data_IF_064764862223
#
_entry.id   IF_064764862223
#
_cell.length_a   1.000
_cell.length_b   1.000
_cell.length_c   1.000
_cell.angle_alpha   90.00
_cell.angle_beta   90.00
_cell.angle_gamma   90.00
#
_symmetry.space_group_name_H-M   'P 1'
#
loop_
_entity.id
_entity.type
_entity.pdbx_description
1 polymer ?
2 non-polymer ?
3 non-polymer ?
4 non-polymer ?
5 non-polymer ?
6 water ?
#
# COMPACT_ATOMS: atom_id res chain seq x y z
N UNK A 1 -5.28 20.58 1.33
CA UNK A 1 -6.20 21.60 1.90
C UNK A 1 -7.38 20.99 2.65
N UNK A 2 -8.00 19.96 2.04
CA UNK A 2 -9.22 19.33 2.57
C UNK A 2 -9.26 19.29 4.09
N UNK A 3 -10.30 19.88 4.66
CA UNK A 3 -10.46 19.92 6.10
C UNK A 3 -11.21 18.69 6.59
N UNK A 4 -11.03 18.36 7.86
CA UNK A 4 -11.80 17.30 8.48
C UNK A 4 -13.23 17.78 8.70
N UNK A 5 -13.37 18.91 9.39
CA UNK A 5 -14.68 19.52 9.64
C UNK A 5 -15.43 19.63 8.32
N UNK A 6 -14.70 19.91 7.26
CA UNK A 6 -15.26 20.02 5.93
C UNK A 6 -15.81 18.67 5.48
N UNK A 7 -15.15 17.60 5.90
CA UNK A 7 -15.54 16.24 5.49
C UNK A 7 -16.67 15.71 6.37
N UNK A 8 -16.57 16.00 7.67
CA UNK A 8 -17.60 15.61 8.63
C UNK A 8 -18.96 16.23 8.30
N UNK A 9 -18.93 17.37 7.63
CA UNK A 9 -20.14 18.07 7.24
C UNK A 9 -20.68 17.60 5.90
N UNK A 10 -19.86 16.85 5.16
CA UNK A 10 -20.35 16.17 3.96
C UNK A 10 -21.03 14.88 4.41
N UNK A 11 -20.44 14.25 5.43
CA UNK A 11 -20.92 12.99 5.94
C UNK A 11 -22.24 13.17 6.68
N UNK A 12 -22.44 14.33 7.28
CA UNK A 12 -23.68 14.63 7.99
C UNK A 12 -24.88 14.69 7.05
N UNK A 13 -24.70 15.29 5.87
CA UNK A 13 -25.74 15.30 4.87
C UNK A 13 -25.98 13.90 4.33
N UNK A 14 -25.25 12.93 4.88
CA UNK A 14 -25.38 11.54 4.49
C UNK A 14 -26.53 10.86 5.23
N UNK A 15 -27.32 10.09 4.48
CA UNK A 15 -28.26 9.16 5.08
C UNK A 15 -27.56 8.05 5.86
N UNK A 16 -27.47 8.21 7.18
CA UNK A 16 -26.71 7.27 8.02
C UNK A 16 -27.28 5.86 8.07
N UNK A 17 -28.45 5.65 7.45
CA UNK A 17 -29.06 4.32 7.42
C UNK A 17 -28.59 3.60 6.18
N UNK A 18 -27.92 4.32 5.28
CA UNK A 18 -27.58 3.77 3.97
C UNK A 18 -26.11 3.98 3.55
N UNK A 19 -25.21 4.00 4.52
CA UNK A 19 -23.78 4.14 4.23
C UNK A 19 -23.32 2.99 3.34
N UNK A 20 -22.83 3.31 2.15
CA UNK A 20 -22.22 2.30 1.28
C UNK A 20 -20.70 2.35 1.41
N UNK A 21 -20.02 1.43 0.77
CA UNK A 21 -18.57 1.50 0.74
C UNK A 21 -18.14 1.53 -0.69
N UNK A 22 -17.33 2.52 -1.04
CA UNK A 22 -16.87 2.62 -2.42
C UNK A 22 -15.35 2.57 -2.52
N UNK A 23 -14.89 2.10 -3.67
CA UNK A 23 -13.48 2.14 -4.02
C UNK A 23 -13.36 1.92 -5.51
N UNK A 24 -12.13 1.88 -5.99
CA UNK A 24 -11.90 1.81 -7.42
C UNK A 24 -11.64 0.37 -7.79
N UNK A 25 -12.23 -0.06 -8.90
CA UNK A 25 -12.10 -1.42 -9.35
C UNK A 25 -10.69 -1.76 -9.75
N UNK A 26 -9.81 -1.93 -8.76
CA UNK A 26 -8.42 -2.33 -8.99
C UNK A 26 -7.65 -2.38 -7.67
N UNK A 27 -6.43 -2.91 -7.75
CA UNK A 27 -5.46 -2.91 -6.64
C UNK A 27 -5.77 -3.90 -5.52
N UNK A 28 -6.74 -3.58 -4.69
CA UNK A 28 -7.14 -4.45 -3.60
C UNK A 28 -8.66 -4.55 -3.46
N UNK A 29 -9.39 -4.05 -4.45
CA UNK A 29 -10.81 -3.81 -4.27
C UNK A 29 -11.65 -5.09 -4.04
N UNK A 30 -11.33 -6.15 -4.76
CA UNK A 30 -12.07 -7.40 -4.63
C UNK A 30 -12.41 -7.76 -3.19
N UNK A 31 -11.43 -7.71 -2.29
CA UNK A 31 -11.68 -8.01 -0.89
C UNK A 31 -12.10 -6.80 -0.04
N UNK A 32 -11.84 -5.60 -0.55
CA UNK A 32 -12.40 -4.41 0.05
C UNK A 32 -13.91 -4.45 -0.16
N UNK A 33 -14.32 -4.79 -1.39
CA UNK A 33 -15.73 -4.85 -1.71
C UNK A 33 -16.38 -6.08 -1.08
N UNK A 34 -15.79 -7.25 -1.28
CA UNK A 34 -16.31 -8.47 -0.67
C UNK A 34 -16.39 -8.34 0.85
N UNK A 35 -15.43 -7.65 1.44
CA UNK A 35 -15.40 -7.50 2.89
C UNK A 35 -16.51 -6.61 3.40
N UNK A 36 -16.88 -5.63 2.58
CA UNK A 36 -18.00 -4.75 2.87
C UNK A 36 -19.32 -5.56 2.83
N UNK A 37 -19.53 -6.27 1.74
CA UNK A 37 -20.68 -7.12 1.60
C UNK A 37 -20.84 -8.04 2.81
N UNK A 38 -19.74 -8.64 3.25
CA UNK A 38 -19.77 -9.59 4.35
C UNK A 38 -20.12 -8.90 5.66
N UNK A 39 -19.92 -7.59 5.73
CA UNK A 39 -20.25 -6.84 6.94
C UNK A 39 -21.62 -6.18 6.83
N UNK A 40 -22.32 -6.44 5.72
CA UNK A 40 -23.69 -5.97 5.55
C UNK A 40 -23.81 -4.76 4.66
N UNK A 41 -22.68 -4.15 4.33
CA UNK A 41 -22.67 -2.98 3.46
C UNK A 41 -23.07 -3.32 2.03
N UNK A 42 -23.65 -2.32 1.38
CA UNK A 42 -23.78 -2.34 -0.06
C UNK A 42 -22.56 -1.62 -0.66
N UNK A 43 -22.03 -2.14 -1.76
CA UNK A 43 -20.74 -1.72 -2.26
C UNK A 43 -20.81 -1.02 -3.60
N UNK A 44 -20.00 0.02 -3.73
CA UNK A 44 -19.89 0.78 -4.98
C UNK A 44 -18.48 0.63 -5.57
N UNK A 45 -18.42 0.15 -6.79
CA UNK A 45 -17.16 -0.01 -7.48
C UNK A 45 -17.03 0.99 -8.62
N UNK A 46 -16.04 1.86 -8.55
CA UNK A 46 -15.73 2.67 -9.71
C UNK A 46 -14.93 1.82 -10.69
N UNK A 47 -15.46 1.69 -11.90
CA UNK A 47 -14.82 0.86 -12.92
C UNK A 47 -14.90 1.53 -14.30
N UNK A 48 -14.48 0.80 -15.34
CA UNK A 48 -14.57 1.29 -16.70
C UNK A 48 -14.71 0.12 -17.65
N UNK A 49 -15.15 0.40 -18.88
CA UNK A 49 -15.33 -0.66 -19.85
C UNK A 49 -13.99 -1.36 -20.01
N UNK A 50 -14.02 -2.69 -20.07
CA UNK A 50 -12.81 -3.47 -20.24
C UNK A 50 -12.12 -3.85 -18.94
N UNK A 51 -12.35 -3.07 -17.88
CA UNK A 51 -11.74 -3.37 -16.58
C UNK A 51 -12.77 -3.80 -15.52
N UNK A 52 -14.00 -4.05 -15.95
CA UNK A 52 -15.13 -4.27 -15.04
C UNK A 52 -15.43 -5.75 -14.75
N UNK A 53 -15.22 -6.59 -15.76
CA UNK A 53 -15.44 -8.04 -15.67
C UNK A 53 -15.17 -8.72 -14.34
N UNK A 54 -13.98 -8.53 -13.77
CA UNK A 54 -13.68 -9.31 -12.56
C UNK A 54 -14.57 -8.91 -11.38
N UNK A 55 -15.03 -7.68 -11.35
CA UNK A 55 -15.96 -7.20 -10.33
C UNK A 55 -17.37 -7.66 -10.64
N UNK A 56 -17.60 -8.03 -11.90
CA UNK A 56 -18.92 -8.52 -12.28
C UNK A 56 -19.02 -10.02 -12.05
N UNK A 57 -17.98 -10.76 -12.39
CA UNK A 57 -18.00 -12.22 -12.22
C UNK A 57 -17.78 -12.59 -10.75
N UNK A 58 -17.19 -11.70 -9.97
CA UNK A 58 -17.02 -12.01 -8.56
C UNK A 58 -18.19 -11.53 -7.70
N UNK A 59 -19.14 -10.82 -8.33
CA UNK A 59 -20.43 -10.44 -7.71
C UNK A 59 -20.19 -9.67 -6.42
N UNK A 60 -19.30 -8.71 -6.50
CA UNK A 60 -18.67 -8.16 -5.33
C UNK A 60 -19.10 -6.72 -5.20
N UNK A 61 -19.67 -6.20 -6.27
CA UNK A 61 -20.08 -4.80 -6.32
C UNK A 61 -21.57 -4.69 -6.60
N UNK A 62 -22.29 -3.97 -5.75
CA UNK A 62 -23.72 -3.79 -5.96
C UNK A 62 -24.01 -2.72 -7.00
N UNK A 63 -23.30 -1.60 -6.91
CA UNK A 63 -23.44 -0.53 -7.89
C UNK A 63 -22.10 -0.21 -8.55
N UNK A 64 -22.10 -0.14 -9.88
CA UNK A 64 -20.93 0.35 -10.61
C UNK A 64 -21.08 1.83 -10.97
N UNK A 65 -20.00 2.58 -10.83
CA UNK A 65 -19.88 3.91 -11.39
C UNK A 65 -18.86 3.85 -12.51
N UNK A 66 -19.32 3.70 -13.74
CA UNK A 66 -18.44 3.63 -14.90
C UNK A 66 -17.84 5.00 -15.27
N UNK A 67 -16.53 5.03 -15.47
CA UNK A 67 -15.87 6.21 -16.03
C UNK A 67 -15.31 5.87 -17.41
N UNK A 68 -14.93 6.89 -18.16
CA UNK A 68 -14.35 6.69 -19.49
C UNK A 68 -12.93 6.19 -19.32
N UNK A 69 -12.24 6.81 -18.37
CA UNK A 69 -10.91 6.40 -17.96
C UNK A 69 -10.84 6.63 -16.47
N UNK A 70 -10.10 5.78 -15.76
CA UNK A 70 -10.04 5.87 -14.31
C UNK A 70 -9.58 7.25 -13.87
N UNK A 71 -9.02 7.99 -14.83
CA UNK A 71 -8.56 9.33 -14.54
C UNK A 71 -9.71 10.22 -14.05
N UNK A 72 -10.90 9.98 -14.59
CA UNK A 72 -12.07 10.82 -14.35
C UNK A 72 -12.54 10.84 -12.89
N UNK A 73 -12.03 9.92 -12.08
CA UNK A 73 -12.50 9.80 -10.70
C UNK A 73 -12.21 11.02 -9.84
N UNK A 74 -11.58 12.03 -10.46
CA UNK A 74 -11.37 13.31 -9.80
C UNK A 74 -12.54 14.25 -10.08
N UNK A 75 -13.18 14.03 -11.23
CA UNK A 75 -14.31 14.84 -11.69
C UNK A 75 -15.35 15.06 -10.60
N UNK A 76 -15.96 16.24 -10.62
CA UNK A 76 -17.06 16.52 -9.70
C UNK A 76 -18.26 15.59 -9.95
N UNK A 77 -18.45 15.21 -11.21
CA UNK A 77 -19.54 14.30 -11.55
C UNK A 77 -19.47 13.03 -10.72
N UNK A 78 -18.28 12.46 -10.63
CA UNK A 78 -18.05 11.20 -9.90
C UNK A 78 -18.14 11.41 -8.39
N UNK A 79 -17.59 12.51 -7.91
CA UNK A 79 -17.68 12.84 -6.50
C UNK A 79 -19.14 12.96 -6.05
N UNK A 80 -19.97 13.52 -6.91
CA UNK A 80 -21.40 13.71 -6.59
C UNK A 80 -22.15 12.40 -6.50
N UNK A 81 -22.03 11.57 -7.53
CA UNK A 81 -22.60 10.24 -7.50
C UNK A 81 -22.21 9.54 -6.21
N UNK A 82 -20.94 9.69 -5.81
CA UNK A 82 -20.45 9.03 -4.62
C UNK A 82 -21.07 9.57 -3.34
N UNK A 83 -21.23 10.88 -3.28
CA UNK A 83 -21.86 11.51 -2.13
C UNK A 83 -23.34 11.15 -2.07
N UNK A 84 -23.96 11.00 -3.24
CA UNK A 84 -25.40 10.72 -3.33
C UNK A 84 -25.69 9.27 -2.96
N UNK A 85 -24.64 8.46 -2.91
CA UNK A 85 -24.77 7.05 -2.59
C UNK A 85 -24.38 6.84 -1.15
N UNK A 86 -24.06 7.94 -0.46
CA UNK A 86 -23.60 7.87 0.93
C UNK A 86 -22.39 6.95 1.09
N UNK A 87 -21.48 7.01 0.12
CA UNK A 87 -20.31 6.15 0.10
C UNK A 87 -19.16 6.72 0.91
N UNK A 88 -18.62 5.91 1.83
CA UNK A 88 -17.30 6.16 2.36
C UNK A 88 -16.33 5.51 1.39
N UNK A 89 -15.30 6.24 0.98
CA UNK A 89 -14.32 5.72 0.03
C UNK A 89 -13.14 5.05 0.73
N UNK A 90 -12.74 3.90 0.20
CA UNK A 90 -11.59 3.21 0.74
C UNK A 90 -10.46 3.33 -0.27
N UNK A 91 -9.42 4.10 0.09
CA UNK A 91 -8.35 4.40 -0.83
C UNK A 91 -7.40 3.23 -0.97
N UNK A 92 -6.84 3.15 -2.07
CA UNK A 92 -5.77 2.37 -2.32
C UNK A 92 -4.80 2.80 -3.39
N UNK A 93 -3.71 2.18 -3.44
CA UNK A 93 -2.91 2.11 -4.61
C UNK A 93 -3.32 2.74 -5.81
N UNK A 94 -4.22 2.15 -6.38
CA UNK A 94 -4.63 2.51 -7.63
C UNK A 94 -5.44 3.70 -7.61
N UNK A 95 -6.02 4.08 -6.52
CA UNK A 95 -6.91 5.11 -6.46
C UNK A 95 -6.13 6.29 -6.37
N UNK A 96 -5.15 6.33 -5.61
CA UNK A 96 -4.33 7.51 -5.48
C UNK A 96 -3.78 7.90 -6.84
N UNK A 97 -3.32 6.90 -7.60
CA UNK A 97 -2.63 7.15 -8.87
C UNK A 97 -3.56 7.77 -9.92
N UNK A 98 -4.66 7.10 -10.20
CA UNK A 98 -5.59 7.59 -11.21
C UNK A 98 -6.25 8.90 -10.79
N UNK A 99 -6.47 9.06 -9.49
CA UNK A 99 -7.10 10.27 -8.98
C UNK A 99 -6.06 11.39 -8.91
N UNK A 100 -4.81 11.01 -8.69
CA UNK A 100 -3.75 11.97 -8.44
C UNK A 100 -3.81 12.41 -7.00
N UNK A 101 -2.66 12.39 -6.35
CA UNK A 101 -2.55 12.60 -4.92
C UNK A 101 -2.84 14.04 -4.47
N UNK A 102 -2.69 15.00 -5.38
CA UNK A 102 -3.04 16.37 -5.04
C UNK A 102 -4.56 16.48 -4.99
N UNK A 103 -5.18 16.02 -6.07
CA UNK A 103 -6.63 15.92 -6.13
C UNK A 103 -7.20 15.21 -4.89
N UNK A 104 -6.49 14.20 -4.40
CA UNK A 104 -6.94 13.48 -3.22
C UNK A 104 -6.84 14.33 -1.96
N UNK A 105 -5.82 15.16 -1.87
CA UNK A 105 -5.56 15.90 -0.64
C UNK A 105 -6.38 17.18 -0.51
N UNK A 106 -6.92 17.68 -1.61
CA UNK A 106 -7.67 18.95 -1.57
C UNK A 106 -8.79 19.16 -2.60
N UNK A 107 -8.95 18.21 -3.51
CA UNK A 107 -9.97 18.32 -4.54
C UNK A 107 -11.06 17.22 -4.44
N UNK A 108 -10.76 16.13 -3.73
CA UNK A 108 -11.67 14.97 -3.67
C UNK A 108 -12.64 15.04 -2.48
N UNK A 109 -13.82 15.61 -2.71
CA UNK A 109 -14.76 15.90 -1.64
C UNK A 109 -15.71 14.74 -1.34
N UNK A 110 -15.12 13.59 -1.04
CA UNK A 110 -15.89 12.41 -0.67
C UNK A 110 -15.26 11.85 0.59
N UNK A 111 -16.09 11.45 1.57
CA UNK A 111 -15.50 10.96 2.81
C UNK A 111 -14.62 9.75 2.51
N UNK A 112 -13.56 9.59 3.27
CA UNK A 112 -12.53 8.62 2.93
C UNK A 112 -12.06 7.95 4.18
N UNK A 113 -12.00 6.62 4.15
CA UNK A 113 -11.56 5.87 5.31
C UNK A 113 -10.05 6.05 5.49
N UNK A 114 -9.65 6.36 6.73
CA UNK A 114 -8.24 6.56 7.04
C UNK A 114 -7.83 8.03 7.06
N UNK A 115 -6.58 8.26 7.45
CA UNK A 115 -5.99 9.59 7.55
C UNK A 115 -5.49 10.13 6.20
N UNK A 116 -6.27 11.02 5.60
CA UNK A 116 -5.98 11.60 4.29
C UNK A 116 -4.55 12.13 4.15
N UNK A 117 -4.16 12.99 5.09
CA UNK A 117 -2.87 13.65 5.08
C UNK A 117 -1.71 12.66 4.93
N UNK A 118 -1.86 11.49 5.56
CA UNK A 118 -0.78 10.55 5.70
C UNK A 118 -0.48 9.84 4.38
N UNK A 119 -1.33 10.04 3.37
CA UNK A 119 -1.11 9.43 2.08
C UNK A 119 0.10 10.01 1.35
N UNK A 120 0.46 11.24 1.69
CA UNK A 120 1.64 11.87 1.12
C UNK A 120 2.91 11.30 1.74
N UNK A 121 2.93 11.17 3.05
CA UNK A 121 4.07 10.62 3.75
C UNK A 121 4.46 9.23 3.25
N UNK A 122 3.76 8.76 2.23
CA UNK A 122 4.06 7.47 1.62
C UNK A 122 4.46 7.65 0.17
N UNK A 123 3.93 8.70 -0.44
CA UNK A 123 4.26 9.04 -1.82
C UNK A 123 5.69 9.56 -1.94
N UNK A 124 6.20 10.15 -0.85
CA UNK A 124 7.50 10.78 -0.88
C UNK A 124 8.53 10.03 -0.05
N UNK A 125 9.61 9.63 -0.72
CA UNK A 125 10.68 8.86 -0.08
C UNK A 125 11.32 9.61 1.08
N UNK A 126 11.33 10.94 1.02
CA UNK A 126 11.89 11.76 2.11
C UNK A 126 11.03 11.67 3.36
N UNK A 127 9.71 11.85 3.19
CA UNK A 127 8.76 11.71 4.29
C UNK A 127 8.73 10.28 4.82
N UNK A 128 8.61 9.33 3.91
CA UNK A 128 8.58 7.93 4.28
C UNK A 128 9.79 7.57 5.13
N UNK A 129 10.97 7.97 4.65
CA UNK A 129 12.23 7.70 5.33
C UNK A 129 12.31 8.39 6.68
N UNK A 130 11.81 9.61 6.72
CA UNK A 130 11.71 10.36 7.97
C UNK A 130 10.92 9.56 8.99
N UNK A 131 9.70 9.22 8.61
CA UNK A 131 8.81 8.43 9.46
C UNK A 131 9.48 7.14 9.95
N UNK A 132 9.98 6.34 9.02
CA UNK A 132 10.57 5.06 9.41
C UNK A 132 11.78 5.27 10.28
N UNK A 133 12.55 6.30 9.94
CA UNK A 133 13.74 6.68 10.69
C UNK A 133 13.36 7.18 12.07
N UNK A 134 12.45 8.13 12.13
CA UNK A 134 11.98 8.68 13.41
C UNK A 134 11.19 7.67 14.22
N UNK A 135 10.38 6.85 13.55
CA UNK A 135 9.65 5.79 14.25
C UNK A 135 10.64 4.92 15.00
N UNK A 136 11.88 4.87 14.50
CA UNK A 136 12.90 4.01 15.11
C UNK A 136 12.98 2.66 14.42
N UNK A 137 12.69 2.65 13.12
CA UNK A 137 12.71 1.39 12.39
C UNK A 137 14.00 1.20 11.61
N UNK A 138 14.46 -0.04 11.53
CA UNK A 138 15.60 -0.37 10.69
C UNK A 138 15.26 -0.15 9.22
N UNK A 139 16.05 0.70 8.55
CA UNK A 139 15.94 0.90 7.12
C UNK A 139 17.29 0.59 6.47
N UNK A 140 17.29 0.27 5.16
CA UNK A 140 18.60 0.07 4.53
C UNK A 140 19.41 1.37 4.51
N UNK A 141 20.73 1.28 4.63
CA UNK A 141 21.58 2.49 4.59
C UNK A 141 21.40 3.25 3.29
N UNK A 142 21.30 4.57 3.39
CA UNK A 142 21.19 5.41 2.20
C UNK A 142 22.57 5.79 1.69
N UNK A 143 22.67 6.05 0.39
CA UNK A 143 23.92 6.46 -0.24
C UNK A 143 23.75 7.72 -1.09
N UNK A 144 24.35 8.82 -0.62
CA UNK A 144 24.21 10.11 -1.30
C UNK A 144 24.59 10.03 -2.77
N UNK A 145 25.78 9.53 -3.06
CA UNK A 145 26.25 9.43 -4.45
C UNK A 145 26.88 8.08 -4.77
N UNK A 146 26.98 7.75 -6.07
CA UNK A 146 27.60 6.49 -6.49
C UNK A 146 29.02 6.32 -5.95
N UNK A 147 29.64 7.41 -5.50
CA UNK A 147 31.00 7.30 -4.99
C UNK A 147 31.04 6.73 -3.59
N UNK A 148 29.90 6.76 -2.91
CA UNK A 148 29.84 6.30 -1.53
C UNK A 148 29.69 4.78 -1.46
N UNK A 149 29.24 4.21 -2.57
CA UNK A 149 29.01 2.79 -2.70
C UNK A 149 30.20 1.98 -2.21
N UNK A 150 30.01 1.21 -1.13
CA UNK A 150 31.09 0.44 -0.53
C UNK A 150 30.67 -1.00 -0.26
N UNK A 151 29.52 -1.39 -0.80
CA UNK A 151 29.03 -2.75 -0.68
C UNK A 151 28.09 -3.02 -1.84
N UNK A 152 27.27 -4.05 -1.73
CA UNK A 152 26.20 -4.20 -2.71
C UNK A 152 25.10 -3.21 -2.39
N UNK A 153 24.56 -2.59 -3.43
CA UNK A 153 23.50 -1.63 -3.26
C UNK A 153 22.45 -1.92 -4.31
N UNK A 154 21.24 -1.45 -4.05
CA UNK A 154 20.21 -1.48 -5.07
C UNK A 154 19.94 -0.04 -5.42
N UNK A 155 19.59 0.21 -6.66
CA UNK A 155 19.41 1.58 -7.13
C UNK A 155 18.04 1.79 -7.76
N UNK A 156 17.28 2.71 -7.16
CA UNK A 156 15.90 2.97 -7.55
C UNK A 156 15.72 4.35 -8.17
N UNK A 157 14.72 4.45 -9.06
CA UNK A 157 14.41 5.69 -9.75
C UNK A 157 12.92 6.00 -9.69
N UNK A 164 11.58 -1.93 -12.52
CA UNK A 164 11.55 -1.70 -13.96
C UNK A 164 12.89 -1.18 -14.48
N UNK A 165 13.38 -0.09 -13.88
CA UNK A 165 14.70 0.44 -14.20
C UNK A 165 15.68 0.29 -13.05
N UNK A 166 15.32 -0.54 -12.08
CA UNK A 166 16.18 -0.84 -10.94
C UNK A 166 17.44 -1.57 -11.38
N UNK A 167 18.51 -1.45 -10.59
CA UNK A 167 19.70 -2.27 -10.81
C UNK A 167 20.53 -2.41 -9.56
N UNK A 168 21.44 -3.38 -9.59
CA UNK A 168 22.28 -3.72 -8.44
C UNK A 168 23.74 -3.36 -8.75
N UNK A 169 24.46 -2.89 -7.74
CA UNK A 169 25.83 -2.46 -7.93
C UNK A 169 26.65 -2.83 -6.72
N UNK A 170 27.90 -3.22 -6.94
CA UNK A 170 28.82 -3.49 -5.84
C UNK A 170 30.02 -2.54 -5.83
N UNK A 171 30.00 -1.54 -6.72
CA UNK A 171 31.08 -0.56 -6.81
C UNK A 171 30.62 0.66 -7.58
N UNK A 172 31.28 1.79 -7.34
CA UNK A 172 31.05 3.00 -8.12
C UNK A 172 31.18 2.74 -9.62
N UNK A 173 32.23 2.00 -9.98
CA UNK A 173 32.44 1.63 -11.36
C UNK A 173 31.23 0.89 -11.90
N UNK A 174 30.78 -0.13 -11.18
CA UNK A 174 29.63 -0.91 -11.63
C UNK A 174 28.39 -0.04 -11.78
N UNK A 175 28.21 0.91 -10.86
CA UNK A 175 27.11 1.85 -10.98
C UNK A 175 27.00 2.45 -12.37
N UNK A 176 28.04 3.17 -12.83
CA UNK A 176 27.95 3.87 -14.13
C UNK A 176 27.93 2.88 -15.29
N UNK A 177 28.69 1.79 -15.15
CA UNK A 177 28.65 0.74 -16.14
C UNK A 177 27.19 0.40 -16.42
N UNK A 178 26.43 0.19 -15.34
CA UNK A 178 25.02 -0.19 -15.44
C UNK A 178 24.10 0.98 -15.76
N UNK A 179 24.33 2.11 -15.10
CA UNK A 179 23.58 3.31 -15.41
C UNK A 179 23.62 3.53 -16.93
N UNK A 180 24.82 3.46 -17.51
CA UNK A 180 25.02 3.58 -18.94
C UNK A 180 24.22 2.55 -19.73
N UNK A 181 24.30 1.31 -19.30
CA UNK A 181 23.59 0.22 -19.95
C UNK A 181 22.12 0.60 -20.12
N UNK A 182 21.48 0.98 -19.01
CA UNK A 182 20.06 1.31 -19.03
C UNK A 182 19.77 2.63 -19.72
N UNK A 183 20.83 3.40 -19.98
CA UNK A 183 20.73 4.64 -20.72
C UNK A 183 20.72 4.33 -22.21
N UNK A 184 21.77 3.67 -22.68
CA UNK A 184 21.91 3.33 -24.10
C UNK A 184 20.84 2.34 -24.56
N UNK A 185 19.87 2.06 -23.69
CA UNK A 185 18.78 1.15 -24.03
C UNK A 185 17.42 1.82 -23.80
N UNK A 186 17.46 3.11 -23.49
CA UNK A 186 16.26 3.93 -23.40
C UNK A 186 15.45 3.76 -22.13
N UNK A 187 15.79 2.76 -21.33
CA UNK A 187 15.05 2.46 -20.11
C UNK A 187 15.28 3.54 -19.05
N UNK A 188 16.46 4.16 -19.07
CA UNK A 188 16.78 5.22 -18.13
C UNK A 188 17.25 6.48 -18.84
N UNK A 189 16.67 7.61 -18.46
CA UNK A 189 17.12 8.89 -18.96
C UNK A 189 18.06 9.52 -17.95
N UNK A 190 18.98 10.34 -18.44
CA UNK A 190 19.97 11.00 -17.59
C UNK A 190 19.31 11.74 -16.44
N UNK A 191 18.05 12.08 -16.63
CA UNK A 191 17.26 12.75 -15.60
C UNK A 191 17.06 11.82 -14.41
N UNK A 192 16.55 10.62 -14.67
CA UNK A 192 16.35 9.62 -13.63
C UNK A 192 17.69 9.25 -12.97
N UNK A 193 18.72 9.09 -13.79
CA UNK A 193 20.03 8.70 -13.29
C UNK A 193 20.62 9.71 -12.31
N UNK A 194 20.28 10.98 -12.49
CA UNK A 194 20.77 12.05 -11.63
C UNK A 194 20.13 11.98 -10.25
N UNK A 195 18.84 11.68 -10.23
CA UNK A 195 18.07 11.60 -8.99
C UNK A 195 18.05 10.19 -8.38
N UNK A 196 18.74 9.27 -9.04
CA UNK A 196 18.79 7.88 -8.62
C UNK A 196 18.92 7.75 -7.12
N UNK A 197 18.02 6.98 -6.52
CA UNK A 197 18.13 6.65 -5.11
C UNK A 197 18.94 5.37 -4.93
N UNK A 198 20.00 5.46 -4.15
CA UNK A 198 20.91 4.34 -3.96
C UNK A 198 20.85 3.92 -2.51
N UNK A 199 20.57 2.66 -2.26
CA UNK A 199 20.54 2.18 -0.89
C UNK A 199 21.18 0.81 -0.73
N UNK A 200 21.58 0.52 0.50
CA UNK A 200 22.07 -0.78 0.88
C UNK A 200 21.16 -1.89 0.35
N UNK A 201 21.74 -2.83 -0.36
CA UNK A 201 20.98 -3.99 -0.80
C UNK A 201 20.89 -4.92 0.40
N UNK A 202 19.70 -5.02 0.99
CA UNK A 202 19.52 -5.90 2.14
C UNK A 202 19.27 -7.31 1.65
N UNK A 203 20.06 -8.27 2.11
CA UNK A 203 19.95 -9.64 1.65
C UNK A 203 19.26 -10.50 2.69
N UNK A 204 18.02 -10.88 2.39
CA UNK A 204 17.26 -11.67 3.33
C UNK A 204 15.88 -12.04 2.82
N UNK A 205 15.03 -12.45 3.74
CA UNK A 205 13.71 -12.94 3.38
C UNK A 205 12.65 -11.84 3.46
N UNK A 206 11.88 -11.70 2.39
CA UNK A 206 10.81 -10.72 2.27
C UNK A 206 9.55 -11.06 3.05
N UNK A 207 9.20 -10.17 3.97
CA UNK A 207 7.92 -10.20 4.64
C UNK A 207 7.25 -8.83 4.47
N UNK A 208 6.25 -8.74 3.59
CA UNK A 208 5.39 -7.57 3.56
C UNK A 208 4.28 -7.79 4.60
N UNK A 209 4.36 -7.02 5.68
CA UNK A 209 3.57 -7.25 6.89
C UNK A 209 2.42 -6.29 6.97
N UNK A 210 1.21 -6.84 6.93
CA UNK A 210 0.03 -6.00 6.88
C UNK A 210 -0.56 -5.78 8.28
N UNK A 211 -0.58 -4.53 8.71
CA UNK A 211 -1.13 -4.18 10.02
C UNK A 211 -2.44 -3.43 9.85
N UNK A 212 -3.19 -3.36 10.94
CA UNK A 212 -4.35 -2.52 10.99
C UNK A 212 -4.33 -1.79 12.30
N UNK A 213 -4.19 -0.47 12.26
CA UNK A 213 -4.40 0.31 13.48
C UNK A 213 -5.88 0.61 13.61
N UNK A 214 -6.44 0.20 14.75
CA UNK A 214 -7.82 0.52 15.08
C UNK A 214 -7.85 1.72 16.02
N UNK A 215 -8.41 2.83 15.54
CA UNK A 215 -8.60 4.02 16.39
C UNK A 215 -9.62 3.74 17.49
N UNK A 216 -10.65 2.97 17.15
CA UNK A 216 -11.68 2.60 18.11
C UNK A 216 -11.06 1.81 19.23
N UNK A 217 -10.30 0.78 18.87
CA UNK A 217 -9.70 -0.09 19.86
C UNK A 217 -8.33 0.41 20.30
N UNK A 218 -7.91 1.53 19.70
CA UNK A 218 -6.56 2.05 19.88
C UNK A 218 -5.52 0.93 19.91
N UNK A 219 -5.40 0.20 18.81
CA UNK A 219 -4.58 -1.00 18.82
C UNK A 219 -4.06 -1.33 17.43
N UNK A 220 -2.81 -1.82 17.38
CA UNK A 220 -2.22 -2.30 16.15
C UNK A 220 -2.47 -3.79 16.03
N UNK A 221 -3.13 -4.20 14.96
CA UNK A 221 -3.39 -5.63 14.75
C UNK A 221 -2.54 -6.16 13.61
N UNK A 222 -2.13 -7.40 13.72
CA UNK A 222 -1.47 -8.08 12.62
C UNK A 222 -2.49 -8.88 11.82
N UNK A 223 -2.63 -8.53 10.55
CA UNK A 223 -3.61 -9.17 9.70
C UNK A 223 -3.00 -10.24 8.81
N UNK A 224 -1.87 -9.93 8.19
CA UNK A 224 -1.21 -10.94 7.37
C UNK A 224 0.15 -10.55 6.81
N UNK A 225 0.65 -11.42 5.94
CA UNK A 225 1.99 -11.28 5.39
C UNK A 225 2.06 -11.94 4.04
N UNK A 226 2.72 -11.29 3.10
CA UNK A 226 3.02 -11.88 1.82
C UNK A 226 4.45 -11.55 1.43
N UNK A 227 5.00 -12.33 0.51
CA UNK A 227 6.22 -11.92 -0.13
C UNK A 227 5.89 -11.60 -1.58
N UNK A 228 6.52 -10.55 -2.09
CA UNK A 228 6.34 -10.12 -3.46
C UNK A 228 6.79 -11.16 -4.45
N UNK A 229 6.09 -11.17 -5.57
CA UNK A 229 6.40 -12.00 -6.69
C UNK A 229 6.61 -11.02 -7.84
N UNK A 230 7.86 -10.83 -8.21
CA UNK A 230 8.26 -9.75 -9.12
C UNK A 230 8.87 -10.25 -10.43
N UNK A 231 8.62 -9.52 -11.50
CA UNK A 231 9.11 -9.87 -12.82
C UNK A 231 9.96 -8.69 -13.32
N UNK A 232 11.12 -8.97 -13.92
CA UNK A 232 11.49 -10.34 -14.27
C UNK A 232 12.32 -11.06 -13.22
N UNK A 233 12.69 -10.34 -12.16
CA UNK A 233 13.70 -10.84 -11.25
C UNK A 233 13.43 -12.26 -10.80
N UNK A 234 12.19 -12.54 -10.40
CA UNK A 234 11.88 -13.84 -9.80
C UNK A 234 11.83 -14.94 -10.85
N UNK A 235 11.70 -14.53 -12.11
CA UNK A 235 11.87 -15.46 -13.22
C UNK A 235 13.34 -15.56 -13.60
N UNK A 236 14.06 -14.44 -13.45
CA UNK A 236 15.48 -14.41 -13.79
C UNK A 236 16.24 -15.39 -12.90
N UNK A 237 16.03 -15.30 -11.59
CA UNK A 237 16.78 -16.10 -10.64
C UNK A 237 16.35 -17.56 -10.68
N UNK A 238 15.34 -17.86 -11.47
CA UNK A 238 14.92 -19.24 -11.60
C UNK A 238 15.70 -19.89 -12.73
N UNK A 239 16.46 -19.07 -13.44
CA UNK A 239 17.41 -19.55 -14.44
C UNK A 239 18.71 -19.93 -13.74
N UNK A 240 19.24 -21.12 -14.05
CA UNK A 240 20.54 -21.56 -13.52
C UNK A 240 21.65 -20.54 -13.77
N UNK A 241 22.55 -20.42 -12.80
CA UNK A 241 23.65 -19.46 -12.87
C UNK A 241 24.43 -19.55 -14.19
N UNK A 242 24.81 -20.76 -14.58
CA UNK A 242 25.55 -20.97 -15.82
C UNK A 242 24.83 -20.30 -16.98
N UNK A 243 23.55 -20.59 -17.11
CA UNK A 243 22.72 -19.98 -18.16
C UNK A 243 22.50 -18.49 -17.99
N UNK A 244 22.37 -17.99 -16.76
CA UNK A 244 22.22 -16.55 -16.55
C UNK A 244 23.44 -15.80 -17.10
N UNK A 245 24.63 -16.34 -16.84
CA UNK A 245 25.88 -15.74 -17.32
C UNK A 245 25.97 -15.69 -18.84
N UNK A 246 25.39 -16.67 -19.50
CA UNK A 246 25.30 -16.64 -20.97
C UNK A 246 24.23 -15.70 -21.48
N UNK A 247 23.52 -15.03 -20.57
CA UNK A 247 22.48 -14.12 -21.00
C UNK A 247 22.88 -12.66 -20.81
N UNK A 248 22.31 -11.81 -21.66
CA UNK A 248 22.45 -10.37 -21.45
C UNK A 248 21.09 -9.84 -21.05
N UNK A 249 20.83 -9.87 -19.75
CA UNK A 249 19.52 -9.57 -19.24
C UNK A 249 19.63 -8.73 -17.98
N UNK A 250 18.77 -7.72 -17.86
CA UNK A 250 18.75 -6.91 -16.67
C UNK A 250 17.58 -7.28 -15.76
N UNK A 251 17.85 -7.39 -14.46
CA UNK A 251 16.76 -7.59 -13.51
C UNK A 251 15.76 -6.45 -13.56
N UNK A 252 14.48 -6.80 -13.57
CA UNK A 252 13.45 -5.82 -13.28
C UNK A 252 12.67 -6.31 -12.06
N UNK A 253 11.93 -5.39 -11.45
CA UNK A 253 11.25 -5.66 -10.19
C UNK A 253 9.81 -5.17 -10.27
N UNK A 254 9.11 -5.56 -11.33
CA UNK A 254 7.72 -5.21 -11.49
C UNK A 254 6.84 -6.13 -10.65
N UNK A 255 6.05 -5.57 -9.74
CA UNK A 255 5.16 -6.37 -8.92
C UNK A 255 4.11 -7.04 -9.81
N UNK A 256 4.03 -8.37 -9.72
CA UNK A 256 3.07 -9.10 -10.55
C UNK A 256 2.12 -9.94 -9.71
N UNK A 257 2.45 -10.14 -8.45
CA UNK A 257 1.67 -11.04 -7.64
C UNK A 257 2.22 -11.08 -6.24
N UNK A 258 1.65 -11.96 -5.43
CA UNK A 258 2.08 -12.12 -4.06
C UNK A 258 1.95 -13.58 -3.63
N UNK A 259 2.76 -13.98 -2.67
CA UNK A 259 2.81 -15.34 -2.20
C UNK A 259 2.69 -15.28 -0.69
N UNK A 260 1.87 -16.15 -0.11
CA UNK A 260 1.67 -16.14 1.33
C UNK A 260 2.88 -16.67 2.08
N UNK A 261 3.13 -16.12 3.26
CA UNK A 261 4.24 -16.53 4.08
C UNK A 261 3.85 -16.18 5.50
N UNK A 262 4.47 -16.85 6.46
CA UNK A 262 4.27 -16.55 7.87
C UNK A 262 5.65 -16.34 8.44
N UNK A 263 5.79 -15.45 9.40
CA UNK A 263 7.08 -15.24 10.01
C UNK A 263 7.30 -16.26 11.11
N UNK A 264 8.55 -16.45 11.49
CA UNK A 264 8.93 -17.21 12.67
C UNK A 264 8.28 -16.57 13.89
N UNK A 265 7.59 -17.35 14.71
CA UNK A 265 6.68 -16.78 15.70
C UNK A 265 7.41 -15.88 16.68
N UNK A 266 8.62 -16.29 17.09
CA UNK A 266 9.46 -15.48 17.97
C UNK A 266 9.83 -14.09 17.42
N UNK A 267 9.42 -13.80 16.18
CA UNK A 267 9.72 -12.48 15.60
C UNK A 267 8.49 -11.59 15.60
N UNK A 268 7.39 -12.12 16.12
CA UNK A 268 6.16 -11.34 16.20
C UNK A 268 6.27 -10.18 17.20
N UNK A 269 6.97 -10.40 18.32
CA UNK A 269 7.23 -9.30 19.23
C UNK A 269 7.93 -8.16 18.50
N UNK A 270 8.88 -8.50 17.63
CA UNK A 270 9.55 -7.48 16.82
C UNK A 270 8.55 -6.86 15.85
N UNK A 271 7.81 -7.73 15.18
CA UNK A 271 6.83 -7.31 14.18
C UNK A 271 5.80 -6.34 14.74
N UNK A 272 5.32 -6.63 15.95
CA UNK A 272 4.31 -5.79 16.58
C UNK A 272 4.90 -4.47 17.05
N UNK A 273 6.10 -4.54 17.66
CA UNK A 273 6.81 -3.33 18.07
C UNK A 273 7.00 -2.37 16.90
N UNK A 274 7.27 -2.91 15.72
CA UNK A 274 7.49 -2.11 14.54
C UNK A 274 6.23 -1.37 14.15
N UNK A 275 5.10 -2.05 14.27
CA UNK A 275 3.81 -1.43 13.98
C UNK A 275 3.44 -0.44 15.06
N UNK A 276 3.72 -0.78 16.31
CA UNK A 276 3.45 0.16 17.39
C UNK A 276 4.25 1.45 17.19
N UNK A 277 5.57 1.32 17.05
CA UNK A 277 6.47 2.48 16.86
C UNK A 277 6.05 3.36 15.69
N UNK A 278 5.83 2.73 14.54
CA UNK A 278 5.40 3.49 13.38
C UNK A 278 4.14 4.27 13.71
N UNK A 279 3.14 3.58 14.23
CA UNK A 279 1.87 4.18 14.59
C UNK A 279 2.05 5.31 15.62
N UNK A 280 2.90 5.10 16.61
CA UNK A 280 3.11 6.09 17.66
C UNK A 280 3.83 7.35 17.17
N UNK A 281 4.64 7.22 16.13
CA UNK A 281 5.34 8.37 15.59
C UNK A 281 4.46 9.07 14.56
N UNK A 282 3.70 8.31 13.80
CA UNK A 282 2.79 8.89 12.81
C UNK A 282 1.73 9.77 13.48
N UNK A 283 1.40 9.44 14.72
CA UNK A 283 0.50 10.27 15.52
C UNK A 283 1.04 11.69 15.73
N UNK A 284 2.33 11.79 16.04
CA UNK A 284 2.99 13.07 16.26
C UNK A 284 3.22 13.82 14.96
N UNK A 285 3.66 13.09 13.93
CA UNK A 285 4.06 13.73 12.69
C UNK A 285 2.91 14.06 11.76
N UNK A 286 1.91 13.19 11.72
CA UNK A 286 0.76 13.42 10.84
C UNK A 286 -0.55 13.02 11.51
N UNK A 287 -1.05 13.85 12.44
CA UNK A 287 -2.24 13.50 13.23
C UNK A 287 -3.50 13.43 12.35
N UNK A 288 -4.40 12.47 12.64
CA UNK A 288 -4.40 11.53 13.76
C UNK A 288 -3.40 10.39 13.67
N UNK A 289 -2.69 10.27 12.55
CA UNK A 289 -1.67 9.24 12.41
C UNK A 289 -2.07 8.17 11.41
N UNK A 290 -1.58 6.96 11.66
CA UNK A 290 -1.94 5.81 10.82
C UNK A 290 -3.33 5.31 11.17
N UNK A 291 -4.26 5.40 10.23
CA UNK A 291 -5.61 4.96 10.47
C UNK A 291 -5.96 3.78 9.59
N UNK A 292 -6.21 2.64 10.22
CA UNK A 292 -6.59 1.45 9.50
C UNK A 292 -5.41 0.64 8.97
N UNK A 293 -5.48 0.23 7.71
CA UNK A 293 -4.48 -0.65 7.12
C UNK A 293 -3.20 0.10 6.74
N UNK A 294 -2.08 -0.52 7.09
CA UNK A 294 -0.78 -0.09 6.62
C UNK A 294 0.17 -1.28 6.52
N UNK A 295 1.21 -1.12 5.72
CA UNK A 295 2.14 -2.22 5.47
C UNK A 295 3.59 -1.81 5.67
N UNK A 296 4.33 -2.64 6.40
CA UNK A 296 5.80 -2.55 6.41
C UNK A 296 6.35 -3.62 5.48
N UNK A 297 6.94 -3.18 4.36
CA UNK A 297 7.57 -4.10 3.42
C UNK A 297 9.02 -4.28 3.82
N UNK A 298 9.30 -5.39 4.48
CA UNK A 298 10.59 -5.57 5.11
C UNK A 298 11.40 -6.73 4.54
N UNK A 299 12.64 -6.84 5.02
CA UNK A 299 13.51 -7.95 4.67
C UNK A 299 14.15 -8.44 5.93
N UNK A 300 14.12 -9.74 6.14
CA UNK A 300 14.67 -10.29 7.35
C UNK A 300 16.11 -10.70 7.07
N UNK A 301 17.06 -9.95 7.63
CA UNK A 301 18.45 -10.37 7.44
C UNK A 301 18.75 -11.57 8.32
N UNK A 302 19.97 -12.10 8.22
CA UNK A 302 20.30 -13.34 8.89
C UNK A 302 20.44 -13.16 10.40
N UNK A 303 20.45 -11.92 10.84
CA UNK A 303 20.49 -11.64 12.27
C UNK A 303 19.08 -11.48 12.81
N UNK A 304 18.11 -12.02 12.07
CA UNK A 304 16.69 -11.97 12.43
C UNK A 304 16.25 -10.54 12.71
N UNK A 305 16.80 -9.59 11.97
CA UNK A 305 16.40 -8.19 12.09
C UNK A 305 15.63 -7.85 10.87
N UNK A 306 14.46 -7.25 11.06
CA UNK A 306 13.62 -6.88 9.93
C UNK A 306 13.92 -5.46 9.51
N UNK A 307 14.27 -5.30 8.24
CA UNK A 307 14.67 -4.02 7.73
C UNK A 307 13.62 -3.55 6.74
N UNK A 308 13.04 -2.40 6.99
CA UNK A 308 11.95 -1.90 6.18
C UNK A 308 12.46 -1.08 5.00
N UNK A 309 12.23 -1.58 3.80
CA UNK A 309 12.74 -0.92 2.61
C UNK A 309 11.63 -0.13 1.92
N UNK A 310 10.41 -0.30 2.42
CA UNK A 310 9.26 0.41 1.87
C UNK A 310 8.09 0.31 2.84
N UNK A 311 7.12 1.21 2.69
CA UNK A 311 5.92 1.16 3.50
C UNK A 311 4.73 1.74 2.75
N UNK A 312 3.54 1.22 3.10
CA UNK A 312 2.30 1.77 2.58
C UNK A 312 1.52 2.30 3.76
N UNK A 313 0.81 3.42 3.55
CA UNK A 313 0.04 4.07 4.61
C UNK A 313 -1.44 3.79 4.38
N UNK A 314 -1.75 3.25 3.21
CA UNK A 314 -3.07 2.74 2.90
C UNK A 314 -3.01 1.21 2.88
N UNK A 315 -3.98 0.56 2.25
CA UNK A 315 -3.93 -0.89 2.18
C UNK A 315 -2.97 -1.30 1.08
N UNK A 316 -2.16 -2.33 1.36
CA UNK A 316 -1.17 -2.79 0.42
C UNK A 316 -1.65 -3.99 -0.40
N UNK A 317 -1.18 -4.08 -1.64
CA UNK A 317 -1.61 -5.13 -2.56
C UNK A 317 -1.43 -6.55 -2.07
N UNK A 318 -0.47 -6.76 -1.18
CA UNK A 318 -0.21 -8.11 -0.70
C UNK A 318 -1.40 -8.73 0.03
N UNK A 319 -2.30 -7.88 0.53
CA UNK A 319 -3.47 -8.35 1.29
C UNK A 319 -4.30 -9.26 0.43
N UNK A 320 -4.11 -9.15 -0.88
CA UNK A 320 -4.76 -10.06 -1.81
C UNK A 320 -4.37 -11.52 -1.58
N UNK A 321 -3.22 -11.75 -0.96
CA UNK A 321 -2.77 -13.10 -0.70
C UNK A 321 -3.67 -13.79 0.33
N UNK A 322 -4.39 -12.99 1.13
CA UNK A 322 -5.36 -13.53 2.08
C UNK A 322 -6.79 -12.95 1.99
N UNK A 323 -7.39 -12.98 0.82
CA UNK A 323 -8.78 -12.55 0.70
C UNK A 323 -9.74 -13.56 1.37
N UNK A 324 -9.35 -14.82 1.40
CA UNK A 324 -10.13 -15.86 2.06
C UNK A 324 -9.62 -15.98 3.46
N UNK A 325 -8.92 -14.95 3.92
CA UNK A 325 -8.37 -14.98 5.26
C UNK A 325 -7.03 -15.67 5.29
N UNK A 326 -6.26 -15.44 6.34
CA UNK A 326 -5.02 -16.18 6.46
C UNK A 326 -4.73 -16.59 7.87
N UNK A 327 -3.54 -17.17 8.08
CA UNK A 327 -3.06 -17.67 9.36
C UNK A 327 -3.21 -16.69 10.51
N UNK A 328 -2.94 -15.42 10.25
CA UNK A 328 -2.98 -14.43 11.32
C UNK A 328 -4.36 -13.83 11.53
N UNK A 329 -5.10 -13.61 10.43
CA UNK A 329 -6.38 -12.93 10.53
C UNK A 329 -7.38 -13.87 11.19
N UNK A 330 -7.15 -15.17 11.00
CA UNK A 330 -7.94 -16.25 11.59
C UNK A 330 -7.93 -16.25 13.12
N UNK A 331 -6.77 -15.98 13.69
CA UNK A 331 -6.55 -16.12 15.13
C UNK A 331 -7.57 -15.36 16.00
N UNK A 332 -7.97 -14.18 15.56
CA UNK A 332 -8.90 -13.33 16.29
C UNK A 332 -10.23 -13.99 16.61
N UNK A 333 -10.91 -14.47 15.57
CA UNK A 333 -12.24 -15.06 15.76
C UNK A 333 -12.47 -16.35 14.98
N UNK A 334 -11.39 -16.96 14.49
CA UNK A 334 -11.50 -18.16 13.69
C UNK A 334 -12.28 -17.96 12.41
N UNK A 335 -12.28 -16.73 11.90
CA UNK A 335 -12.96 -16.42 10.64
C UNK A 335 -11.96 -16.25 9.49
N UNK A 336 -12.42 -16.48 8.24
CA UNK A 336 -11.65 -16.18 7.05
C UNK A 336 -11.62 -14.66 6.84
N UNK A 337 -10.93 -13.96 7.72
CA UNK A 337 -10.95 -12.51 7.73
C UNK A 337 -9.94 -11.92 6.75
N UNK A 338 -10.44 -11.14 5.80
CA UNK A 338 -9.57 -10.38 4.90
C UNK A 338 -9.36 -8.99 5.47
N UNK A 339 -8.46 -8.23 4.84
CA UNK A 339 -8.18 -6.86 5.28
C UNK A 339 -9.33 -5.95 4.85
N UNK A 340 -9.86 -6.19 3.66
CA UNK A 340 -11.05 -5.48 3.21
C UNK A 340 -12.17 -5.54 4.25
N UNK A 341 -12.42 -6.75 4.77
CA UNK A 341 -13.48 -6.95 5.73
C UNK A 341 -13.14 -6.32 7.07
N UNK A 342 -11.89 -6.47 7.49
CA UNK A 342 -11.42 -5.81 8.70
C UNK A 342 -11.66 -4.31 8.63
N UNK A 343 -11.50 -3.75 7.44
CA UNK A 343 -11.73 -2.33 7.23
C UNK A 343 -13.22 -2.02 7.34
N UNK A 344 -14.05 -2.85 6.69
CA UNK A 344 -15.51 -2.70 6.71
C UNK A 344 -16.04 -2.78 8.13
N UNK A 345 -15.42 -3.62 8.94
CA UNK A 345 -15.87 -3.79 10.29
C UNK A 345 -15.64 -2.51 11.08
N UNK A 346 -14.46 -1.91 10.91
CA UNK A 346 -14.12 -0.68 11.61
C UNK A 346 -15.13 0.39 11.24
N UNK A 347 -15.48 0.45 9.96
CA UNK A 347 -16.46 1.40 9.51
C UNK A 347 -17.79 1.12 10.21
N UNK A 348 -18.29 -0.10 10.01
CA UNK A 348 -19.51 -0.55 10.66
C UNK A 348 -19.56 -0.13 12.13
N UNK A 349 -18.58 -0.60 12.90
CA UNK A 349 -18.50 -0.34 14.32
C UNK A 349 -18.39 1.13 14.67
N UNK A 350 -17.66 1.90 13.87
CA UNK A 350 -17.57 3.32 14.11
C UNK A 350 -18.95 3.94 13.97
N UNK A 351 -19.64 3.63 12.87
CA UNK A 351 -21.02 4.07 12.68
C UNK A 351 -21.90 3.72 13.88
N UNK A 352 -21.77 2.50 14.37
CA UNK A 352 -22.61 2.01 15.46
C UNK A 352 -22.31 2.66 16.82
N UNK A 353 -21.07 3.12 17.01
CA UNK A 353 -20.73 3.79 18.25
C UNK A 353 -20.70 5.29 18.05
N UNK A 354 -21.13 5.72 16.87
CA UNK A 354 -21.11 7.14 16.50
C UNK A 354 -19.70 7.72 16.74
N UNK A 355 -18.74 7.20 15.97
CA UNK A 355 -17.34 7.55 16.09
C UNK A 355 -16.74 7.57 14.71
N UNK A 356 -17.55 7.90 13.72
CA UNK A 356 -17.11 7.98 12.36
C UNK A 356 -15.97 8.99 12.20
N UNK A 357 -15.82 9.88 13.17
CA UNK A 357 -14.80 10.92 13.10
C UNK A 357 -13.43 10.38 13.49
N UNK A 358 -13.40 9.18 14.06
CA UNK A 358 -12.14 8.57 14.42
C UNK A 358 -11.51 7.84 13.22
N UNK A 359 -12.25 7.75 12.11
CA UNK A 359 -11.85 6.84 11.04
C UNK A 359 -12.03 7.39 9.65
N UNK A 360 -12.70 8.52 9.52
CA UNK A 360 -12.77 9.14 8.20
C UNK A 360 -12.05 10.48 8.20
N UNK A 361 -11.82 11.00 6.99
CA UNK A 361 -11.14 12.28 6.79
C UNK A 361 -11.15 12.64 5.32
#
# INVERSE_FOLDING_TARGET
>A
MISKDEILEIFDKYNKDEITIATLGSHTSLHILKGAKLEGFSTVCITMKGRDVPYKRFKVADKFIYVDNFSDIKNEEIQEKLRELNSIVVPHGSFIAYCGLDNVENSFLVPMFGNRRILRWESERSLEGKLLREAGLRVPKKYESPEDIDGTVIVKFPGARGGRGYFIASSTEEFYKKAEDLKKRGILTDEDIANAHIEEYVVGTNFCIHYFYSPLKDEVELLGMDKRYESNIDGLVRIPAKDQLEMNINPSYVITGNIPVVIRESLLPQVFEMGDKLVAKAKELVPPGMIGPFCLQSLCNENLELVVFEMSARVDGGTNSFMNGGPYSFLYNGEPLSMGQRIAREIKMALQLDMIDKIIS
#
